data_IF_674803872032
#
_entry.id   IF_674803872032
#
_cell.length_a   1.000
_cell.length_b   1.000
_cell.length_c   1.000
_cell.angle_alpha   90.00
_cell.angle_beta   90.00
_cell.angle_gamma   90.00
#
_symmetry.space_group_name_H-M   'P 1'
#
loop_
_entity.id
_entity.type
_entity.pdbx_description
1 polymer ?
#
# COMPACT_ATOMS: atom_id res chain seq x y z
N UNK A 1 -0.61 23.18 20.70
CA UNK A 1 -0.25 23.04 19.90
C UNK A 1 0.81 22.56 19.74
N UNK A 2 1.37 21.49 18.86
CA UNK A 2 2.44 20.69 19.51
C UNK A 2 3.68 20.99 18.38
N UNK A 3 4.93 21.07 19.19
CA UNK A 3 6.70 21.52 18.10
C UNK A 3 5.94 21.10 16.70
N UNK A 4 6.03 21.21 15.44
CA UNK A 4 6.45 20.32 14.11
C UNK A 4 7.76 20.59 14.04
N UNK A 5 8.16 19.02 14.19
CA UNK A 5 9.66 19.15 13.66
C UNK A 5 10.32 18.45 12.23
N UNK A 6 8.81 17.98 11.36
CA UNK A 6 8.75 18.22 10.16
C UNK A 6 7.65 17.98 9.69
N UNK A 7 7.59 18.54 8.58
CA UNK A 7 6.31 18.36 7.63
C UNK A 7 5.83 17.84 7.07
N UNK A 8 4.82 17.09 7.24
CA UNK A 8 4.47 15.88 6.83
C UNK A 8 3.78 16.11 5.49
N UNK A 9 3.53 17.20 5.26
CA UNK A 9 2.68 17.50 3.55
C UNK A 9 3.79 17.40 2.65
N UNK A 10 5.39 17.76 2.77
CA UNK A 10 6.45 17.66 2.00
C UNK A 10 7.40 16.83 2.08
N UNK A 11 7.02 15.58 2.95
CA UNK A 11 7.62 14.38 3.26
C UNK A 11 8.18 13.35 1.90
N UNK A 12 6.57 13.57 1.28
CA UNK A 12 6.23 12.25 0.39
C UNK A 12 5.92 12.78 -1.19
N UNK A 13 6.56 14.02 -1.34
CA UNK A 13 6.24 14.12 -2.97
C UNK A 13 7.01 13.46 -3.99
N UNK A 14 6.30 13.66 -4.84
CA UNK A 14 6.92 12.73 -6.16
C UNK A 14 8.10 12.39 -6.38
N UNK A 15 9.43 13.69 -6.75
CA UNK A 15 10.20 14.15 -6.74
C UNK A 15 11.12 13.09 -5.36
N UNK A 16 10.98 13.75 -4.44
CA UNK A 16 11.49 12.50 -3.42
C UNK A 16 11.62 11.31 -3.23
N UNK A 17 10.52 11.08 -3.75
CA UNK A 17 10.00 9.11 -3.27
C UNK A 17 10.68 8.63 -4.45
N UNK A 18 10.93 9.01 -6.03
CA UNK A 18 11.17 8.19 -7.16
C UNK A 18 12.72 8.66 -7.09
N UNK A 19 12.98 9.80 -6.59
CA UNK A 19 14.66 10.31 -6.35
C UNK A 19 15.53 8.92 -7.39
N UNK A 20 15.85 7.83 -6.52
CA UNK A 20 16.38 6.56 -7.45
C UNK A 20 15.60 5.78 -8.79
N UNK A 21 14.45 6.54 -8.95
CA UNK A 21 13.92 6.09 -10.37
C UNK A 21 14.59 7.34 -11.64
N UNK A 22 14.13 8.62 -11.11
CA UNK A 22 14.09 9.72 -11.70
C UNK A 22 16.01 9.92 -12.27
N UNK A 23 16.99 9.23 -11.19
CA UNK A 23 18.20 9.23 -11.52
C UNK A 23 18.86 7.90 -12.85
N UNK A 24 17.62 7.43 -13.41
CA UNK A 24 18.13 5.75 -13.97
C UNK A 24 18.04 6.53 -15.79
N UNK A 25 17.17 8.17 -15.74
CA UNK A 25 17.51 8.64 -16.79
C UNK A 25 16.49 8.02 -18.15
N UNK A 26 15.45 6.63 -17.45
CA UNK A 26 14.33 6.44 -18.05
C UNK A 26 12.91 6.93 -17.66
N UNK A 27 12.96 7.37 -16.48
CA UNK A 27 11.16 8.17 -16.45
C UNK A 27 11.87 9.87 -16.17
N UNK A 28 11.16 10.63 -16.29
CA UNK A 28 10.84 11.89 -16.01
C UNK A 28 9.51 12.42 -14.99
N UNK A 29 9.63 13.53 -14.39
CA UNK A 29 9.02 14.44 -13.97
C UNK A 29 7.88 15.27 -14.89
N UNK A 30 6.65 14.85 -14.95
CA UNK A 30 5.54 15.99 -15.91
C UNK A 30 4.70 16.84 -14.99
N UNK A 31 4.59 17.85 -15.65
CA UNK A 31 3.41 19.04 -14.91
C UNK A 31 2.39 19.16 -16.00
N UNK A 32 2.37 18.26 -16.80
CA UNK A 32 1.23 18.18 -17.71
C UNK A 32 -0.39 18.56 -17.09
N UNK A 33 -0.47 17.92 -15.75
CA UNK A 33 -1.88 17.81 -14.87
C UNK A 33 -1.51 19.22 -13.93
N UNK A 34 -0.27 20.20 -14.01
CA UNK A 34 -0.18 20.93 -12.87
C UNK A 34 -1.72 21.82 -12.48
N UNK A 35 -2.63 22.24 -13.85
CA UNK A 35 -3.55 22.82 -12.96
C UNK A 35 -4.87 21.77 -12.96
N UNK A 36 -4.56 20.75 -13.19
CA UNK A 36 -5.72 19.36 -12.67
C UNK A 36 -6.55 19.08 -14.22
N UNK A 37 -6.27 19.69 -15.36
CA UNK A 37 -6.89 19.75 -16.65
C UNK A 37 -7.27 18.79 -16.96
N UNK A 38 -6.24 17.74 -17.34
CA UNK A 38 -6.08 16.37 -17.91
C UNK A 38 -6.78 15.55 -16.69
N UNK A 39 -6.24 15.49 -15.57
CA UNK A 39 -7.10 14.76 -14.65
C UNK A 39 -6.91 15.37 -13.06
N UNK A 40 -8.65 15.59 -13.13
CA UNK A 40 -9.42 16.27 -11.91
C UNK A 40 -8.64 15.37 -10.62
N UNK A 41 -8.48 14.28 -10.86
CA UNK A 41 -8.10 13.43 -9.08
C UNK A 41 -7.04 12.60 -9.55
N UNK A 42 -5.99 13.10 -10.50
CA UNK A 42 -4.52 12.16 -10.37
C UNK A 42 -3.94 14.10 -9.57
N UNK A 43 -2.66 13.85 -9.25
CA UNK A 43 -1.61 14.68 -8.95
C UNK A 43 -1.14 15.28 -9.91
N UNK A 44 -0.64 16.76 -9.07
CA UNK A 44 -0.48 18.23 -10.17
C UNK A 44 0.97 17.31 -10.87
N UNK A 45 1.86 17.07 -10.38
CA UNK A 45 3.03 16.25 -10.77
C UNK A 45 2.69 14.65 -10.77
N UNK A 46 3.71 14.31 -12.08
CA UNK A 46 3.49 12.88 -12.04
C UNK A 46 4.44 12.30 -12.77
N UNK A 47 4.87 10.89 -12.36
CA UNK A 47 6.17 10.29 -13.21
C UNK A 47 5.64 9.37 -14.32
N UNK A 48 6.31 10.11 -15.41
CA UNK A 48 6.05 9.34 -16.59
C UNK A 48 7.15 9.02 -17.30
N UNK A 49 7.37 8.00 -18.59
CA UNK A 49 8.51 7.29 -19.25
C UNK A 49 9.40 8.59 -19.91
N UNK A 50 10.14 9.00 -20.38
CA UNK A 50 10.95 10.20 -20.37
C UNK A 50 10.71 9.78 -22.33
N UNK A 51 10.22 8.71 -23.07
CA UNK A 51 10.18 8.81 -24.86
C UNK A 51 8.46 8.96 -24.63
N UNK A 52 7.90 9.25 -23.41
CA UNK A 52 6.68 9.72 -23.83
C UNK A 52 5.98 11.07 -23.36
N UNK A 53 5.80 12.06 -24.55
CA UNK A 53 5.30 13.45 -24.74
C UNK A 53 4.30 13.73 -24.00
N UNK A 54 4.29 14.99 -23.61
CA UNK A 54 2.86 15.18 -22.57
C UNK A 54 1.49 15.03 -23.90
N UNK A 55 1.74 15.29 -25.07
CA UNK A 55 0.66 15.17 -26.18
C UNK A 55 0.37 13.55 -26.09
N UNK A 56 1.06 13.01 -26.03
CA UNK A 56 0.55 11.38 -25.58
C UNK A 56 -0.40 11.14 -24.55
N UNK A 57 0.38 11.94 -23.15
CA UNK A 57 -0.70 12.18 -22.10
C UNK A 57 -1.53 12.63 -22.02
N UNK A 58 -2.00 13.49 -22.77
CA UNK A 58 -3.08 14.36 -22.92
C UNK A 58 -4.00 13.05 -23.77
N UNK A 59 -3.83 12.61 -24.69
CA UNK A 59 -4.54 11.63 -25.82
C UNK A 59 -4.73 10.43 -25.01
N UNK A 60 -4.58 10.00 -24.38
CA UNK A 60 -4.39 8.84 -23.32
C UNK A 60 -5.52 8.87 -22.41
N UNK A 61 -5.17 10.14 -21.66
CA UNK A 61 -6.33 10.39 -20.86
C UNK A 61 -7.85 10.55 -21.09
N UNK A 62 -8.01 11.42 -22.52
CA UNK A 62 -9.01 11.48 -22.59
C UNK A 62 -9.58 10.01 -23.73
N UNK A 63 -9.02 8.93 -23.30
CA UNK A 63 -9.55 7.36 -23.68
C UNK A 63 -9.77 7.04 -22.32
N UNK A 64 -9.22 7.59 -20.99
CA UNK A 64 -9.28 6.48 -20.14
C UNK A 64 -10.60 7.48 -19.36
N UNK A 65 -11.31 6.62 -18.84
CA UNK A 65 -12.10 7.23 -17.82
C UNK A 65 -11.81 7.99 -16.91
N UNK A 66 -12.62 9.81 -16.51
CA UNK A 66 -12.00 10.44 -15.78
C UNK A 66 -10.58 11.22 -15.94
N UNK A 67 -10.03 10.68 -17.13
CA UNK A 67 -8.83 11.08 -17.29
C UNK A 67 -7.43 10.47 -16.08
N UNK A 68 -7.97 9.43 -16.51
CA UNK A 68 -7.03 8.36 -15.35
C UNK A 68 -6.23 7.66 -16.21
N UNK A 69 -5.51 8.11 -16.97
CA UNK A 69 -4.56 7.15 -17.65
C UNK A 69 -3.59 7.01 -17.07
N UNK A 70 -2.34 5.62 -17.71
CA UNK A 70 -1.75 4.80 -17.48
C UNK A 70 -0.47 5.77 -16.46
N UNK A 71 -0.50 5.48 -14.48
CA UNK A 71 0.55 5.90 -14.51
C UNK A 71 1.32 5.00 -13.48
N UNK A 72 3.07 5.39 -13.57
CA UNK A 72 3.35 4.93 -12.55
C UNK A 72 3.23 4.41 -11.63
N UNK A 73 2.60 3.08 -10.50
CA UNK A 73 2.45 2.54 -9.15
C UNK A 73 4.05 2.14 -8.57
N UNK A 74 4.93 1.60 -9.25
CA UNK A 74 6.08 0.61 -8.64
C UNK A 74 6.80 0.27 -9.77
N UNK A 75 8.24 0.05 -9.29
CA UNK A 75 9.07 -0.34 -10.77
C UNK A 75 9.88 -1.40 -9.71
N UNK A 76 9.75 -2.49 -9.96
CA UNK A 76 10.56 -3.88 -9.23
C UNK A 76 11.95 -3.84 -9.91
N UNK A 77 13.07 -4.35 -8.85
CA UNK A 77 14.63 -4.47 -8.92
C UNK A 77 14.84 -5.29 -10.47
N UNK A 78 14.29 -6.32 -10.43
CA UNK A 78 14.15 -6.69 -12.01
C UNK A 78 14.00 -5.87 -13.42
N UNK A 79 13.42 -4.89 -13.35
CA UNK A 79 12.90 -3.50 -14.50
C UNK A 79 11.38 -3.89 -14.66
N UNK A 80 10.97 -4.43 -13.84
CA UNK A 80 9.26 -5.07 -14.05
C UNK A 80 8.42 -3.72 -13.60
N UNK A 81 7.27 -3.65 -14.27
CA UNK A 81 6.47 -2.16 -13.91
C UNK A 81 5.43 -2.26 -13.53
N UNK A 82 4.77 -1.62 -12.82
CA UNK A 82 3.21 -1.72 -12.14
C UNK A 82 2.83 -0.77 -12.09
N UNK A 83 1.59 -0.72 -13.33
CA UNK A 83 1.07 0.73 -13.56
C UNK A 83 -0.50 0.89 -13.73
N UNK A 84 -0.82 1.36 -13.19
CA UNK A 84 -2.53 2.05 -12.65
C UNK A 84 -3.02 2.46 -13.71
N UNK A 85 -4.38 2.57 -13.87
CA UNK A 85 -5.44 3.88 -14.47
C UNK A 85 -6.94 3.36 -14.53
N UNK A 86 -7.45 3.93 -14.68
CA UNK A 86 -9.29 3.33 -14.82
C UNK A 86 -9.26 2.93 -16.21
N UNK A 87 -11.01 2.35 -16.51
CA UNK A 87 -11.24 1.73 -18.32
C UNK A 87 -11.08 2.40 -19.17
N UNK A 88 -10.61 1.95 -20.07
CA UNK A 88 -10.65 2.09 -21.58
C UNK A 88 -12.04 2.98 -21.82
N UNK A 89 -11.88 3.98 -23.08
CA UNK A 89 -13.69 4.16 -23.32
C UNK A 89 -13.74 4.29 -24.60
N UNK A 90 -14.51 2.92 -24.84
CA UNK A 90 -14.15 2.57 -26.27
C UNK A 90 -15.20 2.91 -27.33
N UNK A 91 -16.51 3.73 -26.54
CA UNK A 91 -17.91 4.07 -26.75
C UNK A 91 -18.35 2.86 -27.86
N UNK A 92 -18.36 2.03 -27.70
CA UNK A 92 -19.75 1.45 -28.56
C UNK A 92 -18.90 0.49 -29.87
N UNK A 93 -17.58 0.87 -30.36
CA UNK A 93 -17.13 0.59 -31.47
C UNK A 93 -15.37 -0.36 -31.22
N UNK A 94 -15.07 -0.58 -30.09
CA UNK A 94 -13.55 -0.72 -29.98
C UNK A 94 -12.56 0.36 -30.30
N UNK A 95 -13.16 1.00 -30.28
CA UNK A 95 -12.27 2.35 -30.44
C UNK A 95 -10.64 2.43 -30.11
N UNK A 96 -9.85 2.37 -30.89
CA UNK A 96 -8.44 2.06 -30.79
C UNK A 96 -7.80 3.52 -29.79
N UNK A 97 -6.77 3.77 -29.27
CA UNK A 97 -5.87 4.57 -28.69
C UNK A 97 -4.40 4.07 -29.11
N UNK A 98 -3.93 4.98 -29.87
CA UNK A 98 -2.08 4.76 -30.39
C UNK A 98 -1.65 5.40 -29.27
N UNK A 99 -1.93 6.54 -28.57
CA UNK A 99 -1.04 6.96 -27.37
C UNK A 99 -1.40 6.02 -26.19
N UNK A 100 -2.08 5.68 -25.86
CA UNK A 100 -2.19 4.69 -24.56
C UNK A 100 -1.46 3.51 -25.28
N UNK A 101 -1.43 2.78 -26.40
CA UNK A 101 -0.77 1.54 -26.54
C UNK A 101 0.69 1.99 -26.51
N UNK A 102 0.83 3.61 -26.97
CA UNK A 102 2.35 3.56 -26.82
C UNK A 102 3.08 3.56 -25.29
N UNK A 103 2.47 4.25 -24.55
CA UNK A 103 2.29 4.85 -22.87
C UNK A 103 2.67 3.31 -22.49
N UNK A 104 1.65 2.42 -22.76
CA UNK A 104 1.89 0.84 -22.02
C UNK A 104 3.31 0.06 -22.38
N UNK A 105 3.04 0.54 -24.11
CA UNK A 105 4.52 -0.48 -24.89
C UNK A 105 5.35 -0.05 -24.07
N UNK A 106 6.07 1.17 -23.53
CA UNK A 106 6.90 1.76 -23.38
C UNK A 106 7.60 1.33 -22.20
N UNK A 107 6.65 0.82 -21.45
CA UNK A 107 7.52 0.19 -20.30
C UNK A 107 7.57 -1.40 -19.90
N UNK A 108 6.93 -2.31 -21.86
CA UNK A 108 7.58 -3.29 -21.72
C UNK A 108 8.89 -3.85 -21.30
N UNK A 109 9.48 -4.68 -20.67
CA UNK A 109 10.92 -5.35 -20.89
C UNK A 109 11.30 -5.66 -22.36
N UNK A 110 12.53 -6.62 -22.47
CA UNK A 110 13.29 -7.14 -23.48
C UNK A 110 12.36 -8.07 -24.31
N UNK A 111 11.48 -9.24 -23.44
CA UNK A 111 11.11 -10.04 -23.62
C UNK A 111 9.33 -9.41 -24.13
N UNK A 112 8.86 -8.03 -23.70
CA UNK A 112 7.88 -7.57 -24.70
C UNK A 112 6.17 -8.14 -24.24
N UNK A 113 6.00 -8.72 -23.06
CA UNK A 113 5.01 -9.00 -22.57
C UNK A 113 4.69 -8.17 -21.19
N UNK A 114 3.56 -8.02 -21.09
CA UNK A 114 2.42 -7.91 -19.62
C UNK A 114 1.23 -8.12 -19.47
N UNK A 115 1.17 -7.81 -18.51
CA UNK A 115 -0.67 -8.27 -17.85
C UNK A 115 -1.39 -6.93 -17.68
N UNK A 116 -2.51 -7.28 -18.39
CA UNK A 116 -4.05 -6.40 -18.07
C UNK A 116 -4.48 -6.86 -17.05
N UNK A 117 -4.69 -6.73 -16.09
CA UNK A 117 -5.26 -7.46 -14.51
C UNK A 117 -6.27 -6.53 -14.24
N UNK A 118 -7.84 -7.09 -14.85
CA UNK A 118 -9.08 -6.02 -14.73
C UNK A 118 -9.90 -6.58 -13.30
N UNK A 119 -10.19 -5.49 -12.43
CA UNK A 119 -10.42 -5.93 -11.14
C UNK A 119 -12.08 -6.05 -11.27
N UNK A 120 -12.38 -6.69 -12.52
CA UNK A 120 -14.12 -6.59 -12.67
C UNK A 120 -14.11 -7.86 -13.32
N UNK A 121 -15.70 -8.30 -13.03
CA UNK A 121 -15.98 -9.51 -13.48
C UNK A 121 -16.39 -9.19 -14.82
N UNK A 122 -16.39 -10.17 -15.91
CA UNK A 122 -16.72 -10.11 -17.29
C UNK A 122 -18.02 -9.84 -17.59
N UNK A 123 -19.10 -10.05 -16.79
CA UNK A 123 -20.61 -9.50 -17.01
C UNK A 123 -20.23 -7.87 -16.34
N UNK A 124 -19.44 -7.73 -15.42
CA UNK A 124 -19.58 -6.11 -15.29
C UNK A 124 -18.65 -5.37 -16.23
N UNK A 125 -17.40 -5.80 -16.90
CA UNK A 125 -16.89 -4.98 -17.75
C UNK A 125 -17.89 -5.14 -19.23
N UNK A 126 -18.65 -6.12 -19.30
CA UNK A 126 -19.77 -5.78 -20.73
C UNK A 126 -21.09 -4.68 -19.89
N UNK A 127 -21.16 -4.34 -18.69
CA UNK A 127 -22.36 -3.43 -18.51
C UNK A 127 -21.22 -2.19 -18.48
N UNK A 128 -20.12 -2.09 -18.56
CA UNK A 128 -19.13 -0.56 -18.82
C UNK A 128 -19.71 -0.83 -19.96
N UNK A 129 -19.17 -1.50 -20.91
CA UNK A 129 -19.30 -1.18 -21.96
C UNK A 129 -20.75 -0.78 -22.78
N UNK A 130 -21.45 -1.24 -22.39
CA UNK A 130 -22.93 -0.55 -22.75
C UNK A 130 -23.09 0.85 -22.34
N UNK A 131 -22.47 1.68 -21.62
CA UNK A 131 -21.93 2.65 -21.22
C UNK A 131 -21.26 3.63 -21.59
N UNK A 132 -20.21 3.09 -22.85
CA UNK A 132 -18.87 3.53 -23.25
C UNK A 132 -17.85 3.09 -22.66
N UNK A 133 -17.70 2.20 -21.72
CA UNK A 133 -16.37 2.07 -21.21
C UNK A 133 -15.48 1.04 -21.46
N UNK A 134 -15.35 -0.24 -20.49
CA UNK A 134 -14.61 -1.55 -20.88
C UNK A 134 -13.54 -2.03 -21.06
N UNK A 135 -12.49 -2.77 -21.35
CA UNK A 135 -11.64 -2.82 -21.45
C UNK A 135 -10.74 -3.44 -22.68
N UNK A 136 -9.88 -3.64 -22.80
CA UNK A 136 -8.82 -3.52 -23.65
C UNK A 136 -8.56 -4.20 -25.08
N UNK A 137 -9.13 -3.89 -26.16
CA UNK A 137 -9.34 -4.87 -27.19
C UNK A 137 -7.97 -5.55 -28.12
N UNK A 138 -8.18 -7.21 -27.51
CA UNK A 138 -6.70 -7.94 -28.12
C UNK A 138 -6.42 -7.72 -29.22
N UNK A 139 -7.32 -7.33 -30.27
CA UNK A 139 -6.07 -7.05 -31.29
C UNK A 139 -5.00 -5.69 -31.45
N UNK A 140 -5.39 -5.03 -30.38
CA UNK A 140 -5.05 -3.47 -30.43
C UNK A 140 -3.49 -3.75 -29.38
N UNK A 141 -3.97 -4.61 -28.17
CA UNK A 141 -2.72 -4.62 -27.02
C UNK A 141 -2.52 -5.83 -27.45
N UNK A 142 -1.96 -6.38 -28.03
CA UNK A 142 -1.31 -7.99 -28.72
C UNK A 142 -0.22 -8.64 -27.72
N UNK A 143 0.56 -7.42 -27.12
CA UNK A 143 1.31 -7.81 -25.93
C UNK A 143 1.32 -7.77 -24.82
N UNK A 144 -0.13 -7.52 -24.30
CA UNK A 144 -0.57 -7.93 -22.96
C UNK A 144 -1.57 -8.33 -22.76
N UNK A 145 -1.65 -9.25 -22.01
CA UNK A 145 -2.37 -10.66 -21.68
C UNK A 145 -3.33 -10.57 -20.78
N UNK A 146 -4.68 -10.16 -20.80
CA UNK A 146 -5.97 -10.15 -20.21
C UNK A 146 -6.29 -10.98 -19.02
N UNK A 147 -6.08 -10.83 -17.76
CA UNK A 147 -6.38 -11.61 -16.66
C UNK A 147 -7.61 -10.74 -15.77
N UNK A 148 -8.82 -11.36 -15.95
CA UNK A 148 -9.74 -10.69 -14.61
C UNK A 148 -10.01 -11.36 -13.44
N UNK A 149 -9.91 -10.26 -12.20
CA UNK A 149 -9.93 -11.05 -10.96
C UNK A 149 -10.89 -9.60 -9.95
N UNK A 150 -12.36 -10.26 -9.95
CA UNK A 150 -13.18 -9.34 -9.69
C UNK A 150 -13.05 -8.97 -8.43
N UNK A 151 -13.14 -8.18 -8.35
CA UNK A 151 -13.45 -7.31 -7.10
C UNK A 151 -14.47 -6.44 -7.00
N UNK A 152 -16.22 -6.78 -7.85
CA UNK A 152 -16.86 -6.09 -8.07
C UNK A 152 -17.50 -5.36 -7.18
N UNK A 153 -18.01 -6.06 -5.86
CA UNK A 153 -18.57 -4.87 -5.07
C UNK A 153 -17.73 -3.90 -4.43
N UNK A 154 -16.36 -3.88 -4.25
CA UNK A 154 -15.45 -2.87 -4.15
C UNK A 154 -15.45 -1.78 -4.84
N UNK A 155 -15.27 -2.35 -6.27
CA UNK A 155 -15.04 -1.43 -7.29
C UNK A 155 -16.62 -0.84 -7.45
N UNK A 156 -17.75 -1.14 -7.79
CA UNK A 156 -18.74 -0.14 -7.82
C UNK A 156 -19.54 0.48 -6.88
N UNK A 157 -18.89 0.85 -5.75
CA UNK A 157 -19.18 1.21 -4.41
C UNK A 157 -20.62 1.26 -4.00
N UNK A 158 -21.08 0.23 -4.33
CA UNK A 158 -22.89 0.43 -4.38
C UNK A 158 -23.47 0.38 -2.67
N UNK A 159 -22.24 0.39 -1.72
CA UNK A 159 -22.70 0.49 -0.32
C UNK A 159 -22.73 -1.38 0.03
N UNK A 160 -22.88 -1.83 -0.78
CA UNK A 160 -22.75 -3.50 0.22
C UNK A 160 -21.17 -4.17 0.83
N UNK A 161 -20.27 -3.15 0.81
CA UNK A 161 -19.01 -3.65 1.40
C UNK A 161 -19.40 -3.04 2.98
N UNK A 162 -19.91 -1.96 2.91
CA UNK A 162 -20.44 -1.20 3.95
C UNK A 162 -21.64 -2.25 4.97
N UNK A 163 -22.16 -2.77 4.16
CA UNK A 163 -23.21 -3.69 4.63
C UNK A 163 -22.31 -4.79 5.37
N UNK A 164 -21.57 -5.24 4.76
CA UNK A 164 -21.17 -6.76 5.02
C UNK A 164 -20.20 -6.22 6.58
N UNK A 165 -19.32 -5.08 6.12
CA UNK A 165 -18.63 -4.50 7.71
C UNK A 165 -19.77 -4.29 8.84
N UNK A 166 -21.01 -3.85 8.55
CA UNK A 166 -21.93 -3.35 9.64
C UNK A 166 -22.24 -5.00 10.69
N UNK A 167 -22.82 -5.83 8.99
CA UNK A 167 -23.17 -6.69 10.06
C UNK A 167 -21.91 -7.33 10.33
N UNK A 168 -20.57 -7.67 9.98
CA UNK A 168 -19.65 -8.00 11.05
C UNK A 168 -19.58 -7.21 12.61
N UNK A 169 -19.81 -6.20 12.45
CA UNK A 169 -19.56 -5.54 13.79
C UNK A 169 -20.83 -5.70 14.71
N UNK A 170 -22.48 -5.89 14.22
CA UNK A 170 -23.45 -6.41 14.81
C UNK A 170 -23.31 -7.73 15.32
N UNK A 171 -22.64 -8.53 14.45
CA UNK A 171 -21.65 -9.74 15.25
C UNK A 171 -20.77 -9.98 16.04
N UNK A 172 -20.15 -8.98 16.46
CA UNK A 172 -19.12 -8.59 17.22
C UNK A 172 -19.68 -8.43 18.68
N UNK A 173 -20.85 -7.79 18.46
CA UNK A 173 -21.63 -7.15 19.62
C UNK A 173 -22.56 -8.04 20.40
N UNK A 174 -22.91 -9.52 18.98
CA UNK A 174 -24.26 -10.03 20.09
C UNK A 174 -23.18 -11.21 20.54
N UNK A 175 -24.02 -11.13 21.66
CA UNK A 175 -23.42 -12.09 22.87
C UNK A 175 -24.04 -13.76 22.87
N UNK A 176 -25.36 -13.62 22.12
CA UNK A 176 -26.39 -14.59 21.94
C UNK A 176 -26.33 -15.25 20.98
N UNK A 177 -25.55 -14.76 19.60
CA UNK A 177 -25.76 -16.02 18.52
C UNK A 177 -25.44 -17.02 18.11
N UNK A 178 -25.44 -18.14 17.77
CA UNK A 178 -25.25 -19.02 17.22
C UNK A 178 -24.08 -19.23 16.61
N UNK A 179 -22.63 -20.59 16.53
CA UNK A 179 -21.40 -20.31 15.73
C UNK A 179 -21.80 -19.78 14.46
N UNK A 180 -23.09 -20.48 14.06
CA UNK A 180 -23.16 -19.87 12.10
C UNK A 180 -23.35 -19.55 11.73
N UNK A 181 -24.88 -18.38 12.43
CA UNK A 181 -25.21 -17.16 12.22
C UNK A 181 -24.05 -16.13 11.97
N UNK A 182 -23.06 -16.11 13.58
CA UNK A 182 -21.88 -15.38 13.52
C UNK A 182 -20.61 -15.74 12.61
N UNK A 183 -20.40 -16.58 11.88
CA UNK A 183 -19.42 -17.55 10.61
C UNK A 183 -19.76 -16.53 9.43
N UNK A 184 -21.42 -16.63 9.66
CA UNK A 184 -21.99 -16.88 7.94
C UNK A 184 -21.56 -14.67 7.80
N UNK A 185 -21.82 -13.77 9.19
CA UNK A 185 -21.64 -12.26 9.08
C UNK A 185 -20.30 -11.95 9.15
N UNK A 186 -19.07 -13.01 9.62
CA UNK A 186 -17.71 -12.70 9.60
C UNK A 186 -17.01 -13.25 8.32
N UNK A 187 -17.54 -13.85 7.45
CA UNK A 187 -17.21 -14.93 6.44
C UNK A 187 -17.60 -13.76 5.14
N UNK A 188 -18.02 -13.02 5.03
CA UNK A 188 -18.42 -12.10 3.76
C UNK A 188 -17.43 -10.92 4.22
N UNK A 189 -16.90 -10.44 5.15
CA UNK A 189 -16.01 -9.53 5.47
C UNK A 189 -14.74 -10.23 5.10
N UNK A 190 -14.24 -11.37 5.26
CA UNK A 190 -12.80 -12.24 5.20
C UNK A 190 -12.98 -12.62 3.54
N UNK A 191 -14.40 -12.65 2.74
CA UNK A 191 -14.08 -13.03 2.00
C UNK A 191 -13.31 -12.00 0.76
N UNK A 192 -14.01 -10.48 1.34
CA UNK A 192 -13.23 -9.16 0.76
C UNK A 192 -12.08 -8.74 0.85
N UNK A 193 -11.29 -9.51 1.91
CA UNK A 193 -9.61 -9.38 2.16
C UNK A 193 -9.14 -10.79 1.19
N UNK A 194 -9.76 -11.76 1.56
CA UNK A 194 -9.23 -12.30 1.13
C UNK A 194 -8.96 -12.13 -0.65
N UNK A 195 -10.00 -11.95 -0.89
CA UNK A 195 -10.28 -11.87 -2.70
C UNK A 195 -9.40 -10.44 -3.17
N UNK A 196 -8.99 -9.24 -2.15
CA UNK A 196 -8.15 -8.46 -2.22
C UNK A 196 -6.35 -8.97 -2.46
N UNK A 197 -6.18 -9.55 -1.13
CA UNK A 197 -4.69 -10.53 -1.25
C UNK A 197 -4.66 -11.41 -2.72
N UNK A 198 -5.66 -12.22 -2.82
CA UNK A 198 -5.43 -13.13 -3.99
C UNK A 198 -5.19 -12.12 -5.16
N UNK A 199 -5.90 -10.97 -5.61
CA UNK A 199 -5.54 -10.37 -6.56
C UNK A 199 -3.74 -9.49 -6.61
N UNK A 200 -3.20 -9.53 -5.33
CA UNK A 200 -2.35 -8.56 -4.85
C UNK A 200 -1.05 -9.51 -5.15
N UNK A 201 -1.18 -11.01 -4.27
CA UNK A 201 -0.35 -12.19 -5.17
C UNK A 201 -0.06 -12.42 -6.66
N UNK A 202 -1.05 -12.61 -7.31
CA UNK A 202 -0.87 -12.82 -8.29
C UNK A 202 -0.32 -11.30 -9.04
N UNK A 203 -1.17 -10.10 -9.26
CA UNK A 203 -0.03 -8.78 -9.71
C UNK A 203 1.39 -9.13 -8.87
N UNK A 204 1.76 -8.95 -7.42
CA UNK A 204 3.14 -9.73 -7.54
C UNK A 204 3.70 -10.79 -8.16
N UNK A 205 3.76 -11.35 -8.13
CA UNK A 205 4.01 -12.77 -9.06
C UNK A 205 4.25 -12.45 -10.17
N UNK A 206 3.56 -11.69 -11.23
CA UNK A 206 3.82 -11.22 -11.90
C UNK A 206 4.72 -10.96 -12.49
N UNK A 207 5.04 -9.47 -11.79
CA UNK A 207 6.22 -8.64 -11.14
C UNK A 207 7.61 -9.13 -11.07
N UNK A 208 7.52 -10.41 -10.02
CA UNK A 208 9.03 -10.76 -9.29
C UNK A 208 8.95 -12.13 -9.80
N UNK A 209 8.10 -13.07 -10.65
CA UNK A 209 8.58 -14.38 -10.79
C UNK A 209 8.13 -14.44 -12.07
N UNK A 210 7.08 -14.05 -13.15
CA UNK A 210 7.13 -14.08 -14.43
C UNK A 210 8.00 -12.69 -15.32
N UNK A 211 8.58 -12.04 -14.62
CA UNK A 211 9.05 -10.83 -14.96
C UNK A 211 7.93 -10.10 -15.92
N UNK A 212 7.43 -9.55 -15.86
CA UNK A 212 6.08 -8.82 -16.63
C UNK A 212 5.69 -7.88 -16.35
N UNK A 213 5.64 -6.74 -16.31
CA UNK A 213 4.96 -5.32 -16.20
C UNK A 213 3.55 -5.58 -15.88
N UNK A 214 2.81 -5.23 -15.31
CA UNK A 214 1.27 -5.03 -14.85
C UNK A 214 0.44 -4.13 -15.11
N UNK A 215 -0.50 -3.82 -15.90
CA UNK A 215 -1.67 -2.55 -15.72
C UNK A 215 -2.39 -3.18 -14.96
N UNK A 216 -2.79 -2.12 -13.81
CA UNK A 216 -4.57 -3.22 -13.03
C UNK A 216 -5.53 -1.96 -13.00
N UNK A 217 -6.10 -1.96 -13.59
CA UNK A 217 -7.24 -1.39 -13.56
C UNK A 217 -8.66 -2.14 -13.10
N UNK A 218 -9.91 -0.76 -12.59
CA UNK A 218 -11.11 -1.20 -12.64
C UNK A 218 -11.75 -0.52 -13.28
N UNK A 219 -13.21 0.14 -12.58
CA UNK A 219 -14.14 1.25 -13.41
C UNK A 219 -13.03 2.93 -13.58
N UNK A 220 -13.30 3.58 -12.25
CA UNK A 220 -12.45 4.02 -12.32
C UNK A 220 -10.85 4.48 -11.97
N UNK A 221 -10.49 3.23 -11.26
CA UNK A 221 -9.22 3.43 -10.83
C UNK A 221 -9.09 4.17 -9.55
N UNK A 222 -9.86 3.98 -8.42
CA UNK A 222 -9.72 4.58 -7.41
C UNK A 222 -10.52 3.98 -6.20
N UNK A 223 -10.57 2.84 -6.35
CA UNK A 223 -11.20 1.60 -5.23
C UNK A 223 -10.34 0.09 -5.28
N UNK A 224 -10.59 -0.69 -5.93
CA UNK A 224 -10.05 -1.93 -5.62
C UNK A 224 -8.68 -1.85 -6.65
N UNK A 225 -8.77 -1.18 -7.42
CA UNK A 225 -7.54 -1.18 -8.01
C UNK A 225 -5.85 -1.04 -7.32
N UNK A 226 -6.54 0.34 -6.12
CA UNK A 226 -5.56 0.91 -5.14
C UNK A 226 -5.14 -0.04 -4.03
N UNK A 227 -6.36 -0.68 -3.81
CA UNK A 227 -6.25 -1.43 -2.51
C UNK A 227 -4.78 -3.06 -3.71
N UNK A 228 -5.39 -3.43 -4.56
CA UNK A 228 -4.28 -4.50 -5.00
C UNK A 228 -2.74 -4.02 -5.66
N UNK A 229 -2.78 -2.78 -5.96
CA UNK A 229 -1.44 -2.23 -6.55
C UNK A 229 -0.59 -2.01 -4.70
N UNK A 230 -1.58 -1.45 -4.11
CA UNK A 230 -0.76 -0.92 -2.59
C UNK A 230 0.14 -2.43 -1.72
N UNK A 231 -1.14 -3.59 -1.92
CA UNK A 231 -0.76 -4.66 -1.57
C UNK A 231 0.24 -5.37 -2.15
N UNK A 232 0.17 -5.12 -3.29
CA UNK A 232 1.81 -5.95 -4.52
C UNK A 232 2.90 -5.21 -3.90
N UNK A 233 3.12 -3.64 -3.82
CA UNK A 233 4.06 -3.06 -2.75
C UNK A 233 4.36 -3.53 -1.66
N UNK A 234 3.43 -3.49 -0.65
CA UNK A 234 3.75 -4.29 0.38
C UNK A 234 4.73 -5.95 0.45
N UNK A 235 4.19 -6.55 -0.43
CA UNK A 235 4.56 -7.63 -1.05
C UNK A 235 5.99 -7.69 -0.65
N UNK A 236 6.14 -6.87 -1.96
CA UNK A 236 7.43 -6.90 -2.89
C UNK A 236 8.20 -5.84 -2.37
N UNK A 237 8.24 -4.60 -2.04
CA UNK A 237 9.25 -3.78 -1.63
C UNK A 237 8.90 -3.75 -0.18
N UNK A 238 10.36 -3.98 0.30
CA UNK A 238 10.66 -3.71 1.89
C UNK A 238 10.47 -2.37 2.38
N UNK A 239 10.76 -1.25 1.76
CA UNK A 239 10.22 -0.31 2.24
C UNK A 239 9.16 -0.20 2.70
N UNK A 240 7.95 -0.44 2.11
CA UNK A 240 6.43 -0.49 2.19
C UNK A 240 6.28 -0.94 3.52
N UNK A 241 7.55 -1.72 4.70
CA UNK A 241 7.32 -2.31 5.49
C UNK A 241 7.40 -1.57 6.76
N UNK A 242 8.54 -0.64 6.56
CA UNK A 242 8.11 0.58 6.95
C UNK A 242 7.72 1.56 7.54
N UNK A 243 7.69 2.50 9.22
CA UNK A 243 7.51 3.89 9.01
C UNK A 243 6.69 4.27 7.88
N UNK A 244 7.96 4.75 8.04
CA UNK A 244 8.25 5.86 6.51
C UNK A 244 7.60 5.52 4.75
N UNK A 245 7.71 4.60 4.88
CA UNK A 245 7.73 3.68 3.70
C UNK A 245 6.19 3.40 3.84
N UNK A 246 5.28 2.73 4.77
CA UNK A 246 4.35 2.87 4.81
C UNK A 246 3.17 4.35 4.60
N UNK A 247 3.81 5.15 5.44
CA UNK A 247 3.70 6.59 4.79
C UNK A 247 3.67 7.42 3.87
N UNK A 248 4.68 6.59 2.92
CA UNK A 248 4.88 7.23 1.67
C UNK A 248 4.07 6.07 0.76
N UNK A 249 3.69 4.89 0.99
CA UNK A 249 2.76 4.43 -0.18
C UNK A 249 1.21 5.23 0.54
N UNK A 250 0.98 5.31 1.42
CA UNK A 250 -0.59 5.82 1.51
C UNK A 250 -0.59 7.23 0.96
N UNK A 251 0.52 7.93 1.14
CA UNK A 251 0.40 9.08 0.28
C UNK A 251 0.30 9.10 -1.39
N UNK A 252 1.26 8.93 -1.84
CA UNK A 252 1.31 7.91 -3.07
C UNK A 252 0.31 7.45 -3.70
N UNK A 253 0.12 6.26 -3.50
CA UNK A 253 -0.96 5.47 -3.84
C UNK A 253 -2.70 5.71 -3.63
N UNK A 254 -2.92 6.23 -2.30
CA UNK A 254 -4.50 6.76 -2.03
C UNK A 254 -4.59 8.15 -1.80
N UNK A 255 -3.48 9.25 -1.67
CA UNK A 255 -3.56 10.41 -1.35
C UNK A 255 -3.58 11.44 -2.82
N UNK A 256 -2.57 11.09 -3.38
CA UNK A 256 -2.33 11.84 -4.56
C UNK A 256 -2.74 11.02 -5.83
N UNK A 257 -2.82 9.89 -5.58
CA UNK A 257 -3.48 9.35 -6.63
C UNK A 257 -5.47 9.77 -6.55
N UNK A 258 -5.43 9.98 -5.51
CA UNK A 258 -6.91 10.78 -5.11
C UNK A 258 -8.39 9.61 -5.27
N UNK A 259 -8.02 8.71 -4.14
CA UNK A 259 -8.64 8.20 -3.07
C UNK A 259 -10.21 8.82 -2.41
N UNK A 260 -11.41 8.74 -2.79
CA UNK A 260 -11.60 10.03 -2.67
C UNK A 260 -12.58 10.07 -0.67
N UNK A 261 -11.72 9.97 0.30
CA UNK A 261 -11.75 10.05 1.21
C UNK A 261 -13.14 10.73 1.81
N UNK A 262 -13.12 11.69 1.39
CA UNK A 262 -14.47 12.56 1.84
C UNK A 262 -15.68 11.63 1.93
N UNK A 263 -15.90 11.50 0.23
CA UNK A 263 -17.24 10.80 -0.12
C UNK A 263 -17.40 9.26 0.45
N UNK A 264 -16.53 8.60 0.79
CA UNK A 264 -15.62 7.20 0.71
C UNK A 264 -16.40 7.40 2.68
N UNK A 265 -15.82 7.99 3.03
CA UNK A 265 -16.18 8.02 4.70
C UNK A 265 -17.00 9.03 5.21
N UNK A 266 -17.79 9.85 4.27
CA UNK A 266 -19.03 10.46 4.49
C UNK A 266 -19.76 10.52 5.43
N UNK A 267 -19.88 8.86 5.56
CA UNK A 267 -21.18 7.80 7.29
C UNK A 267 -20.06 7.21 8.10
N UNK A 268 -20.13 7.11 9.61
CA UNK A 268 -19.26 6.31 10.19
C UNK A 268 -19.34 5.17 9.63
N UNK A 269 -18.27 4.30 9.82
CA UNK A 269 -17.74 3.23 9.14
C UNK A 269 -18.79 2.07 9.54
N UNK A 270 -19.44 2.40 10.53
CA UNK A 270 -20.28 0.83 11.05
C UNK A 270 -21.71 1.18 10.55
N UNK A 271 -21.94 2.27 9.30
CA UNK A 271 -23.79 3.03 9.26
C UNK A 271 -24.14 1.72 8.63
N UNK A 272 -25.59 0.95 9.49
CA UNK A 272 -26.26 0.09 9.19
C UNK A 272 -27.54 0.78 7.89
N UNK A 273 -26.73 0.90 6.85
CA UNK A 273 -27.94 1.07 6.22
C UNK A 273 -26.94 1.61 4.45
N UNK A 274 -27.48 0.87 3.16
CA UNK A 274 -26.60 0.89 1.98
C UNK A 274 -26.32 2.22 1.43
N UNK A 275 -25.57 3.03 1.41
CA UNK A 275 -25.45 4.39 0.59
C UNK A 275 -24.45 4.44 -0.12
N UNK A 276 -24.32 4.34 -1.63
CA UNK A 276 -24.14 4.88 -2.44
C UNK A 276 -22.89 5.42 -2.38
N UNK A 277 -22.04 5.59 -3.09
CA UNK A 277 -20.40 5.67 -2.49
C UNK A 277 -19.82 5.65 -1.35
N UNK A 278 -20.57 5.44 -0.36
CA UNK A 278 -19.89 5.38 0.98
C UNK A 278 -19.30 3.70 1.06
N UNK A 279 -17.93 3.30 1.45
CA UNK A 279 -16.92 2.30 1.49
C UNK A 279 -16.31 2.43 2.07
N UNK A 280 -16.14 0.98 3.22
CA UNK A 280 -14.94 0.86 3.73
C UNK A 280 -13.71 0.81 2.93
N UNK A 281 -13.42 0.75 2.06
CA UNK A 281 -12.56 0.57 0.89
C UNK A 281 -10.78 0.58 1.40
N UNK A 282 -10.47 1.93 2.62
CA UNK A 282 -9.08 1.76 2.75
C UNK A 282 -8.78 1.14 4.14
N UNK A 283 -10.43 1.24 4.63
CA UNK A 283 -10.17 -0.32 5.88
C UNK A 283 -9.30 -1.67 5.43
N UNK A 284 -10.29 -2.02 4.39
CA UNK A 284 -9.99 -3.43 3.25
C UNK A 284 -8.52 -3.42 3.77
N UNK A 285 -7.71 -2.03 2.67
CA UNK A 285 -5.95 -2.22 2.39
C UNK A 285 -5.72 -2.13 4.06
N UNK A 286 -5.96 -1.64 4.89
CA UNK A 286 -5.08 -1.78 6.63
C UNK A 286 -5.37 -3.19 6.67
N UNK A 287 -6.94 -4.14 6.55
CA UNK A 287 -6.74 -5.13 6.77
C UNK A 287 -5.70 -6.07 6.20
N UNK A 288 -5.97 -5.97 5.14
CA UNK A 288 -4.68 -7.01 4.31
C UNK A 288 -3.72 -6.87 5.00
N UNK A 289 -3.18 -5.29 5.81
CA UNK A 289 -1.61 -5.32 5.77
C UNK A 289 -1.99 -6.00 7.43
N UNK A 290 -2.96 -5.86 7.91
CA UNK A 290 -2.80 -6.45 9.05
C UNK A 290 -2.21 -8.24 8.98
N UNK A 291 -3.31 -9.00 7.89
CA UNK A 291 -2.94 -10.26 7.42
C UNK A 291 -1.69 -10.58 6.50
N UNK A 292 -1.17 -9.73 6.36
CA UNK A 292 0.47 -9.68 6.12
C UNK A 292 1.70 -9.85 7.47
N UNK A 293 0.58 -8.87 8.45
CA UNK A 293 1.47 -8.97 9.56
C UNK A 293 1.63 -9.60 10.67
N UNK A 294 0.55 -10.31 10.58
CA UNK A 294 0.16 -12.01 11.20
C UNK A 294 1.01 -12.84 11.01
N UNK A 295 0.99 -12.59 9.51
CA UNK A 295 1.93 -13.90 9.14
C UNK A 295 3.11 -13.65 8.68
N UNK A 296 3.73 -12.35 9.08
CA UNK A 296 5.09 -12.15 8.73
C UNK A 296 5.71 -10.96 10.01
N UNK A 297 5.42 -11.34 11.06
CA UNK A 297 5.57 -10.57 12.51
C UNK A 297 6.67 -9.86 12.72
N UNK A 298 7.88 -10.64 11.93
CA UNK A 298 9.47 -9.79 12.03
C UNK A 298 9.40 -8.73 10.84
N UNK A 299 8.52 -8.52 9.89
CA UNK A 299 9.24 -8.18 8.67
C UNK A 299 8.38 -6.92 8.65
N UNK A 300 7.74 -6.27 9.50
CA UNK A 300 7.18 -4.65 9.59
C UNK A 300 7.49 -4.10 10.80
N UNK A 301 8.02 -2.50 10.57
CA UNK A 301 8.93 -1.86 11.45
C UNK A 301 7.37 -1.29 12.68
N UNK A 302 6.77 -1.54 11.92
CA UNK A 302 5.46 -1.21 13.23
C UNK A 302 4.67 -2.02 13.62
N UNK A 303 3.40 -1.50 14.34
CA UNK A 303 2.67 -2.34 15.22
C UNK A 303 1.33 -2.26 14.54
N UNK A 304 0.80 -3.39 14.85
CA UNK A 304 -1.12 -3.25 13.86
C UNK A 304 -1.50 -1.64 15.21
N UNK A 305 -1.23 -1.46 15.60
CA UNK A 305 -2.01 -0.27 16.75
C UNK A 305 -1.11 1.44 15.55
N UNK A 306 -0.20 1.13 15.02
CA UNK A 306 -0.35 2.00 14.10
C UNK A 306 -1.34 2.21 12.77
N UNK A 307 -1.70 1.25 12.33
CA UNK A 307 -2.63 0.96 11.45
C UNK A 307 -4.47 1.07 11.46
N UNK A 308 -4.25 0.72 12.94
CA UNK A 308 -5.53 1.00 13.64
C UNK A 308 -5.63 2.52 13.97
N UNK A 309 -4.50 3.58 14.50
CA UNK A 309 -4.48 4.62 14.61
C UNK A 309 -4.79 5.43 13.23
N UNK A 310 -3.86 5.11 11.59
CA UNK A 310 -4.11 5.88 11.09
C UNK A 310 -5.46 5.26 10.44
N UNK A 311 -6.43 3.86 10.60
CA UNK A 311 -7.77 3.59 10.21
C UNK A 311 -8.64 5.13 10.82
N UNK A 312 -8.49 5.50 12.50
CA UNK A 312 -9.44 6.12 12.86
C UNK A 312 -8.74 7.50 12.51
N UNK A 313 -8.02 8.39 12.42
CA UNK A 313 -7.72 9.65 11.77
C UNK A 313 -8.14 9.54 9.93
N UNK A 314 -8.23 8.42 9.46
CA UNK A 314 -9.12 8.58 8.33
C UNK A 314 -10.84 8.50 8.66
N UNK A 315 -11.19 8.80 9.29
CA UNK A 315 -12.81 8.85 9.88
C UNK A 315 -12.87 9.79 10.39
N UNK A 316 -12.21 10.29 11.29
CA UNK A 316 -12.07 11.91 12.17
C UNK A 316 -10.62 12.03 12.97
N UNK A 317 -10.37 12.87 12.20
CA UNK A 317 -9.37 13.64 12.79
C UNK A 317 -9.01 14.71 12.81
N UNK A 318 -8.11 15.83 13.81
CA UNK A 318 -7.73 16.91 13.81
C UNK A 318 -6.51 17.00 12.66
N UNK A 319 -6.12 16.24 11.98
CA UNK A 319 -5.32 16.61 10.69
C UNK A 319 -5.59 16.52 9.29
N UNK A 320 -5.38 17.27 8.17
CA UNK A 320 -5.71 17.10 7.38
C UNK A 320 -5.66 15.99 6.56
N UNK A 321 -4.79 15.27 7.02
CA UNK A 321 -4.19 13.99 5.81
C UNK A 321 -5.23 13.12 4.85
N UNK A 322 -6.32 12.85 5.78
CA UNK A 322 -7.34 12.29 4.98
C UNK A 322 -8.65 13.46 4.57
N UNK A 323 -8.47 14.67 4.61
CA UNK A 323 -9.67 15.64 4.07
C UNK A 323 -10.21 15.52 3.01
N UNK A 324 -11.03 15.65 1.95
CA UNK A 324 -11.13 16.09 0.88
C UNK A 324 -11.36 15.03 -0.41
N UNK A 325 -11.46 14.62 -1.18
CA UNK A 325 -10.82 13.43 -1.96
C UNK A 325 -9.95 13.81 -3.20
N UNK A 326 -9.47 14.71 -3.04
CA UNK A 326 -8.48 14.60 -4.60
C UNK A 326 -7.14 15.63 -4.16
N UNK A 327 -5.93 15.77 -4.67
CA UNK A 327 -5.24 16.60 -4.07
C UNK A 327 -5.59 18.05 -4.38
N UNK A 328 -6.43 18.55 -6.04
CA UNK A 328 -6.48 19.70 -6.15
C UNK A 328 -7.81 20.36 -5.14
N UNK A 329 -8.87 19.69 -4.94
CA UNK A 329 -9.69 19.73 -3.94
C UNK A 329 -9.12 20.14 -2.38
N UNK A 330 -7.96 19.65 -2.03
CA UNK A 330 -6.90 20.07 -1.26
C UNK A 330 -6.02 21.55 -1.17
N UNK A 331 -6.09 21.76 -2.43
CA UNK A 331 -5.53 23.15 -2.86
C UNK A 331 -6.81 23.70 -2.96
N UNK A 332 -7.70 23.84 -3.17
CA UNK A 332 -8.83 24.91 -3.35
C UNK A 332 -8.99 25.17 -2.02
N UNK A 333 -9.17 24.56 -1.27
CA UNK A 333 -9.55 24.88 0.58
C UNK A 333 -8.62 25.35 1.15
N UNK A 334 -7.56 25.29 0.89
CA UNK A 334 -5.71 25.22 0.98
C UNK A 334 -5.50 24.54 2.50
N UNK A 335 -5.78 23.66 2.57
CA UNK A 335 -5.71 22.84 3.65
C UNK A 335 -4.37 22.45 4.07
N UNK A 336 -3.00 22.53 2.97
CA UNK A 336 -1.70 22.32 3.82
C UNK A 336 -1.34 23.30 4.46
N UNK A 337 -2.39 24.53 3.98
CA UNK A 337 -1.94 26.21 5.22
C UNK A 337 -2.72 26.05 6.44
N UNK A 338 -3.31 25.57 6.19
CA UNK A 338 -4.78 25.66 7.67
C UNK A 338 -4.94 24.81 8.14
N UNK A 339 -4.38 23.31 8.23
CA UNK A 339 -3.98 22.09 8.82
C UNK A 339 -2.80 21.66 8.98
N UNK A 340 -2.46 20.65 10.01
CA UNK A 340 -1.14 19.73 10.08
C UNK A 340 -1.24 18.36 9.55
N UNK A 341 -0.62 17.77 9.18
CA UNK A 341 -0.39 16.72 8.70
C UNK A 341 -0.62 15.44 9.98
N UNK A 342 -1.11 14.39 9.81
CA UNK A 342 -1.28 13.18 10.89
C UNK A 342 0.64 12.79 10.47
N UNK A 343 1.26 13.08 9.65
CA UNK A 343 2.79 12.57 9.66
C UNK A 343 3.75 13.43 10.71
N UNK A 344 3.15 14.60 10.17
CA UNK A 344 4.32 15.34 11.16
C UNK A 344 3.97 14.96 12.88
N UNK A 345 2.72 14.76 13.52
CA UNK A 345 2.58 13.77 14.88
C UNK A 345 2.50 12.49 14.84
N UNK A 346 2.58 11.65 14.17
CA UNK A 346 2.92 10.16 14.14
C UNK A 346 4.49 9.99 14.29
N UNK A 347 5.36 10.53 13.89
CA UNK A 347 6.68 10.67 13.69
C UNK A 347 7.76 11.62 14.59
N UNK A 348 6.61 12.15 15.18
CA UNK A 348 7.95 12.32 16.68
C UNK A 348 8.10 11.63 17.53
N UNK A 349 9.09 11.37 17.81
CA UNK A 349 10.07 10.94 18.66
C UNK A 349 9.18 9.57 20.33
N UNK A 350 8.17 10.64 20.78
CA UNK A 350 7.44 10.19 22.18
C UNK A 350 6.21 9.28 21.38
N UNK A 351 5.75 9.66 20.24
CA UNK A 351 4.29 8.97 19.90
C UNK A 351 4.81 7.40 18.70
N UNK A 352 6.22 8.14 17.90
CA UNK A 352 6.97 6.88 16.91
C UNK A 352 6.78 5.29 17.75
N UNK A 353 7.60 5.93 19.02
CA UNK A 353 8.45 5.12 19.84
C UNK A 353 7.40 3.58 20.40
N UNK A 354 6.15 4.64 20.76
CA UNK A 354 4.80 3.30 20.91
C UNK A 354 4.83 2.64 19.64
N UNK A 355 4.87 2.63 18.43
CA UNK A 355 4.31 2.13 17.30
C UNK A 355 5.19 1.13 16.86
N UNK A 356 6.37 1.32 17.10
CA UNK A 356 7.75 0.26 16.58
C UNK A 356 7.61 -0.96 17.20
N UNK A 357 7.38 -1.69 16.47
CA UNK A 357 7.54 -3.15 16.63
C UNK A 357 9.33 -3.88 17.46
N UNK A 358 8.82 -4.10 18.67
CA UNK A 358 10.54 -4.44 18.80
C UNK A 358 11.11 -5.56 18.64
N UNK A 359 10.36 -6.44 17.53
CA UNK A 359 10.46 -7.86 16.66
C UNK A 359 11.34 -7.61 15.73
N UNK A 360 10.86 -6.32 14.72
CA UNK A 360 11.36 -5.46 13.83
C UNK A 360 12.85 -6.28 13.01
N UNK A 361 12.63 -7.11 12.39
CA UNK A 361 14.36 -7.30 11.47
C UNK A 361 13.83 -7.08 9.75
N UNK A 362 14.95 -6.42 9.57
CA UNK A 362 15.09 -6.04 8.20
C UNK A 362 14.99 -6.84 7.05
N UNK A 363 13.89 -7.57 6.57
CA UNK A 363 13.75 -8.64 5.09
C UNK A 363 13.16 -8.00 4.16
N UNK A 364 14.71 -8.15 3.44
CA UNK A 364 14.73 -7.66 1.79
C UNK A 364 13.98 -8.17 0.53
N UNK A 365 12.95 -9.04 1.20
CA UNK A 365 13.07 -10.41 0.07
C UNK A 365 11.06 -10.40 0.07
N UNK A 366 10.81 -10.70 -1.07
CA UNK A 366 9.41 -10.58 -1.19
C UNK A 366 8.59 -11.11 -0.03
N UNK A 367 7.24 -10.85 0.53
CA UNK A 367 7.03 -11.85 1.48
C UNK A 367 5.07 -12.28 0.91
N UNK A 368 5.47 -14.03 0.61
CA UNK A 368 4.28 -14.54 0.23
C UNK A 368 3.72 -15.04 1.11
N UNK A 369 2.13 -14.37 1.49
CA UNK A 369 0.95 -14.74 2.15
C UNK A 369 0.58 -16.32 1.34
N UNK A 370 0.13 -16.84 2.73
CA UNK A 370 -1.13 -17.73 2.70
C UNK A 370 -2.73 -17.02 2.36
N UNK A 371 -3.10 -16.78 1.56
CA UNK A 371 -4.62 -16.63 1.18
C UNK A 371 -5.55 -17.66 1.47
N UNK A 372 -5.01 -18.56 1.78
CA UNK A 372 -6.44 -20.01 2.21
C UNK A 372 -7.05 -19.16 3.63
N UNK A 373 -8.35 -19.30 3.41
CA UNK A 373 -9.85 -18.96 4.71
C UNK A 373 -9.08 -19.02 5.38
N UNK A 374 -8.69 -20.32 6.04
CA UNK A 374 -7.69 -20.87 7.53
C UNK A 374 -6.44 -20.16 8.06
N UNK A 375 -6.10 -19.22 6.73
CA UNK A 375 -4.64 -18.68 7.49
C UNK A 375 -4.96 -17.23 7.92
N UNK A 376 -6.19 -16.64 7.41
CA UNK A 376 -6.60 -15.52 7.51
C UNK A 376 -7.65 -15.42 9.13
N UNK A 377 -7.07 -13.96 9.95
CA UNK A 377 -7.99 -14.06 11.22
C UNK A 377 -8.70 -12.81 11.13
N UNK A 378 -9.78 -12.69 12.22
CA UNK A 378 -10.30 -11.37 12.28
C UNK A 378 -9.11 -10.85 12.87
N UNK A 379 -9.21 -9.61 12.04
CA UNK A 379 -8.49 -8.33 13.10
C UNK A 379 -9.28 -7.73 14.53
N UNK A 380 -8.93 -8.63 15.96
CA UNK A 380 -9.35 -9.22 16.88
C UNK A 380 -9.05 -7.38 18.01
N UNK A 381 -8.11 -6.51 17.63
CA UNK A 381 -7.44 -5.51 18.00
C UNK A 381 -8.23 -4.50 17.42
N UNK A 382 -9.03 -4.59 16.40
CA UNK A 382 -9.98 -3.36 15.70
C UNK A 382 -11.23 -3.74 16.39
N UNK A 383 -12.17 -5.09 15.13
CA UNK A 383 -13.49 -5.46 15.57
C UNK A 383 -13.79 -6.11 16.92
N UNK A 384 -12.99 -6.10 18.14
CA UNK A 384 -13.45 -6.36 19.64
C UNK A 384 -12.94 -5.81 20.42
N UNK A 385 -12.03 -4.75 20.05
CA UNK A 385 -11.52 -4.11 20.85
C UNK A 385 -12.30 -3.31 21.89
N UNK A 386 -13.80 -3.10 21.82
CA UNK A 386 -14.93 -3.12 23.10
C UNK A 386 -15.24 -4.35 23.51
N UNK A 387 -15.08 -5.35 23.06
CA UNK A 387 -15.83 -6.51 23.76
C UNK A 387 -14.90 -6.82 24.15
N UNK A 388 -14.07 -8.03 23.50
CA UNK A 388 -12.82 -8.54 24.42
C UNK A 388 -11.57 -7.76 25.15
N UNK A 389 -11.61 -7.86 26.29
CA UNK A 389 -10.38 -7.71 26.85
C UNK A 389 -9.21 -8.32 26.52
N UNK A 390 -8.45 -7.17 26.14
CA UNK A 390 -7.05 -7.48 25.28
C UNK A 390 -5.90 -7.29 26.14
N UNK A 391 -6.07 -7.29 27.94
CA UNK A 391 -5.32 -6.95 28.87
C UNK A 391 -4.08 -8.42 28.64
N UNK A 392 -4.34 -9.18 28.26
CA UNK A 392 -3.39 -10.43 27.93
C UNK A 392 -2.41 -10.06 27.06
N UNK A 393 -3.58 -10.37 25.85
CA UNK A 393 -2.23 -9.75 24.55
C UNK A 393 -1.12 -8.49 24.94
N UNK A 394 -1.39 -7.10 25.34
CA UNK A 394 -1.12 -6.05 25.76
C UNK A 394 0.00 -6.68 26.68
N UNK A 395 -0.20 -7.55 28.02
CA UNK A 395 1.08 -7.94 28.90
C UNK A 395 2.07 -8.86 27.92
N UNK A 396 1.33 -9.67 27.14
CA UNK A 396 2.28 -10.75 26.34
C UNK A 396 3.21 -9.11 25.32
N UNK A 397 2.54 -8.74 24.97
CA UNK A 397 3.25 -7.44 23.80
C UNK A 397 4.67 -6.79 24.54
N UNK A 398 4.14 -6.25 25.83
CA UNK A 398 5.18 -5.66 26.77
C UNK A 398 6.43 -6.72 27.62
N UNK A 399 5.81 -8.04 27.54
CA UNK A 399 6.95 -8.84 27.75
C UNK A 399 7.95 -9.71 26.73
N UNK A 400 7.13 -9.41 25.54
CA UNK A 400 8.32 -9.43 24.76
C UNK A 400 9.41 -8.27 24.48
N UNK A 401 8.52 -7.28 24.69
CA UNK A 401 9.89 -5.89 24.00
C UNK A 401 10.94 -6.39 25.72
N UNK A 402 10.73 -6.69 26.78
CA UNK A 402 11.45 -6.58 27.44
C UNK A 402 12.29 -7.79 27.33
N UNK A 403 12.05 -9.02 26.59
CA UNK A 403 12.63 -9.81 26.33
C UNK A 403 13.68 -9.50 24.93
N UNK A 404 13.16 -8.69 24.38
CA UNK A 404 13.80 -8.39 23.06
C UNK A 404 15.20 -7.15 23.40
N UNK A 405 14.59 -6.75 24.17
CA UNK A 405 15.47 -5.57 25.04
C UNK A 405 16.31 -5.85 25.89
N UNK A 406 16.49 -7.23 26.92
CA UNK A 406 17.29 -7.65 27.15
C UNK A 406 18.37 -8.79 26.44
N UNK A 407 18.05 -9.09 25.18
CA UNK A 407 18.74 -9.92 24.49
C UNK A 407 19.62 -8.99 23.70
N UNK A 408 18.64 -7.42 23.11
CA UNK A 408 19.92 -6.46 22.79
C UNK A 408 20.83 -6.13 23.54
N UNK A 409 20.79 -6.26 24.98
CA UNK A 409 21.70 -5.74 25.65
C UNK A 409 22.64 -6.91 25.85
N UNK A 410 22.46 -8.33 26.30
CA UNK A 410 23.21 -9.54 26.20
C UNK A 410 24.10 -9.42 24.89
N UNK A 411 24.00 -9.27 23.88
CA UNK A 411 24.71 -8.95 22.47
C UNK A 411 25.73 -7.98 22.16
N UNK A 412 25.07 -7.17 22.87
CA UNK A 412 25.84 -5.56 23.05
C UNK A 412 27.31 -5.99 24.25
N UNK A 413 26.93 -6.44 24.93
CA UNK A 413 27.64 -7.09 26.53
C UNK A 413 28.55 -8.52 25.96
N UNK A 414 27.88 -9.42 25.17
CA UNK A 414 28.73 -10.52 24.54
C UNK A 414 30.03 -9.64 23.08
N UNK A 415 29.68 -8.62 22.33
CA UNK A 415 30.14 -8.07 21.84
C UNK A 415 31.44 -7.24 22.19
N UNK A 416 31.42 -6.50 23.57
CA UNK A 416 31.92 -5.89 24.06
C UNK A 416 33.29 -6.92 24.87
N UNK A 417 32.73 -8.30 25.01
CA UNK A 417 33.71 -9.13 25.69
C UNK A 417 34.83 -9.62 24.68
N UNK A 418 33.73 -10.23 23.38
CA UNK A 418 34.50 -10.41 22.73
C UNK A 418 35.76 -9.26 22.27
N UNK A 419 35.37 -8.25 21.93
CA UNK A 419 36.39 -7.85 22.06
C UNK A 419 37.66 -7.17 22.52
N UNK A 420 37.58 -7.22 23.75
CA UNK A 420 37.99 -7.18 25.48
C UNK A 420 39.12 -8.23 25.19
N UNK A 421 38.38 -9.76 24.85
CA UNK A 421 39.40 -11.06 24.64
C UNK A 421 40.56 -10.66 23.32
N UNK A 422 40.05 -10.32 22.20
CA UNK A 422 40.89 -10.36 20.81
C UNK A 422 42.09 -8.95 21.58
N UNK A 423 41.90 -8.33 22.28
CA UNK A 423 42.77 -6.90 22.56
C UNK A 423 43.44 -7.56 23.53
N UNK A 424 43.34 -8.59 24.71
CA UNK A 424 44.25 -9.43 26.02
C UNK A 424 44.98 -10.14 25.06
N UNK A 425 44.16 -10.63 24.08
CA UNK A 425 45.06 -12.32 23.53
C UNK A 425 46.69 -11.14 21.83
N UNK A 426 46.04 -10.33 21.53
CA UNK A 426 47.03 -9.72 20.99
C UNK A 426 48.06 -8.89 21.95
N UNK A 427 47.84 -8.40 22.95
CA UNK A 427 48.56 -7.95 23.90
C UNK A 427 49.82 -9.52 24.29
N UNK A 428 48.92 -10.40 24.79
CA UNK A 428 49.50 -11.87 25.51
C UNK A 428 50.78 -12.40 23.91
N UNK A 429 50.49 -11.68 22.78
CA UNK A 429 51.10 -12.30 21.94
C UNK A 429 52.69 -11.34 21.84
N UNK A 430 52.31 -10.21 21.61
CA UNK A 430 53.20 -9.38 22.18
C UNK A 430 54.23 -9.54 22.95
N UNK A 431 54.03 -9.55 24.22
CA UNK A 431 54.62 -9.92 25.05
C UNK A 431 55.55 -11.44 24.93
N UNK A 432 54.49 -12.43 24.41
CA UNK A 432 55.58 -13.58 24.04
C UNK A 432 56.54 -13.65 23.44
N UNK A 433 56.37 -12.67 21.99
CA UNK A 433 57.14 -12.38 20.96
C UNK A 433 58.64 -11.54 21.82
N UNK A 434 58.49 -10.98 22.73
CA UNK A 434 59.20 -9.83 23.26
C UNK A 434 60.44 -10.49 24.52
N UNK A 435 59.37 -11.84 24.84
CA UNK A 435 60.16 -13.05 25.78
C UNK A 435 61.26 -13.65 24.82
N UNK A 436 60.82 -14.35 23.81
CA UNK A 436 62.04 -14.97 22.70
C UNK A 436 62.61 -14.20 22.03
N UNK A 437 62.81 -13.16 21.95
CA UNK A 437 63.39 -11.81 21.47
C UNK A 437 64.89 -12.05 22.69
N UNK A 438 64.83 -11.30 23.41
CA UNK A 438 65.46 -11.51 24.77
C UNK A 438 66.38 -12.71 24.76
N UNK A 439 65.68 -14.19 24.77
CA UNK A 439 66.09 -15.47 24.88
C UNK A 439 67.14 -15.42 23.55
N UNK A 440 66.88 -15.14 22.92
CA UNK A 440 68.18 -15.22 21.33
C UNK A 440 69.48 -14.75 21.56
N UNK A 441 69.27 -13.86 22.60
CA UNK A 441 70.78 -12.60 22.31
C UNK A 441 71.58 -12.83 23.71
N UNK A 442 71.34 -14.19 24.53
CA UNK A 442 72.12 -14.57 24.95
C UNK A 442 73.07 -15.86 24.18
#
# INVERSE_FOLDING_TARGET
MYSILEDGYTLFGPEVEFTKLLASEEWRISHVNRTYSVCSSYSSVLVVPKSIDDDTVVASANFREGGRFPILSYKHDNGTVLLRSSQPLLNGSNRRCKADEKILNSVLGPYKKGYIIDMRSSTYVNNCKSKGGGTEPDGHYNQWKKVFKPLDKISKCDGSVLEHLSKLIDACSETNSTSDKWLSRCSNWMTHIQNALNAACLVAQCLDKDGASVLVHGSSGLDATLIVTSIAQVILNPDCRTVRGLQALIEREWLQSGHPFHTRHLKFCFYNSKTKGVQPTFLIFLDCIHQLHQQFPCSFEFKTDMLILIFEHSYFSQFGTFLANCERERVDIELFRKTTSLWSYLNRPDVLTSLLNPTYEPNRFPIWPSVAPVSLQLWNDLYLRWIVDQQQQRRAALKVQKLVQHAKDLRSKAAKLRKQLQDQLKEYQVVVLEAKECDDDD
#
